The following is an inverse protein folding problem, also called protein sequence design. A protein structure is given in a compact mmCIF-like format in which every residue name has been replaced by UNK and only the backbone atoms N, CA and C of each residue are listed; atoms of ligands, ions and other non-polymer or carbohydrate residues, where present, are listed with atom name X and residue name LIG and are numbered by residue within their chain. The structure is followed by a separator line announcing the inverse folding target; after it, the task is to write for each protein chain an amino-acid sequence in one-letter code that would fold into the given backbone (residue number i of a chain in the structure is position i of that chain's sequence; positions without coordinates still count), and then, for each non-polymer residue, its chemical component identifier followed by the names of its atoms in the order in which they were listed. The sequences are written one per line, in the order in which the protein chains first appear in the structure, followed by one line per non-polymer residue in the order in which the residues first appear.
data_IF_387027420214
#
_entry.id   IF_387027420214
#
_cell.length_a   1.000
_cell.length_b   1.000
_cell.length_c   1.000
_cell.angle_alpha   90.00
_cell.angle_beta   90.00
_cell.angle_gamma   90.00
#
_symmetry.space_group_name_H-M   'P 1'
#
loop_
_entity.id
_entity.type
_entity.pdbx_description
1 polymer ?
#
# COMPACT_ATOMS: atom_id res chain seq x y z
N UNK A 1 12.57 -29.23 6.17
CA UNK A 1 12.80 -27.71 5.48
C UNK A 1 11.78 -27.32 5.23
N UNK A 2 11.30 -26.11 6.08
CA UNK A 2 10.09 -25.65 6.21
C UNK A 2 9.66 -25.08 4.72
N UNK A 3 8.39 -24.88 4.54
CA UNK A 3 7.41 -24.78 3.12
C UNK A 3 8.15 -23.48 3.02
N UNK A 4 8.12 -22.11 3.86
CA UNK A 4 8.40 -21.07 4.16
C UNK A 4 10.17 -20.84 3.38
N UNK A 5 10.74 -21.37 3.84
CA UNK A 5 12.35 -21.38 3.59
C UNK A 5 12.09 -22.23 2.21
N UNK A 6 11.31 -23.06 1.69
CA UNK A 6 11.50 -23.54 0.02
C UNK A 6 10.81 -22.47 -0.95
N UNK A 7 9.88 -21.38 -0.18
CA UNK A 7 9.01 -20.64 -1.09
C UNK A 7 9.77 -19.29 -1.14
N UNK A 8 10.31 -19.21 0.05
CA UNK A 8 11.43 -17.76 0.30
C UNK A 8 12.90 -17.68 -0.69
N UNK A 9 13.54 -19.19 -1.02
CA UNK A 9 14.53 -19.52 -1.77
C UNK A 9 14.20 -19.50 -3.62
N UNK A 10 13.06 -20.10 -3.96
CA UNK A 10 12.30 -19.45 -5.16
C UNK A 10 11.99 -18.39 -5.57
N UNK A 11 11.27 -17.67 -4.53
CA UNK A 11 11.29 -16.19 -4.73
C UNK A 11 12.98 -15.30 -4.87
N UNK A 12 13.90 -15.44 -3.95
CA UNK A 12 14.85 -15.35 -4.07
C UNK A 12 15.88 -15.55 -5.54
N UNK A 13 15.90 -16.76 -5.72
CA UNK A 13 16.62 -17.26 -7.41
C UNK A 13 15.95 -16.81 -8.32
N UNK A 14 14.62 -16.20 -8.27
CA UNK A 14 13.42 -15.90 -9.22
C UNK A 14 13.22 -17.26 -10.30
N UNK A 15 12.37 -18.14 -9.39
CA UNK A 15 12.37 -19.18 -10.27
C UNK A 15 11.11 -19.13 -11.48
N UNK A 16 11.43 -19.36 -12.56
CA UNK A 16 10.17 -19.46 -13.85
C UNK A 16 8.96 -19.85 -13.64
N UNK A 17 9.50 -21.22 -12.84
CA UNK A 17 8.14 -21.93 -12.31
C UNK A 17 7.36 -21.84 -10.56
N UNK A 18 7.76 -20.08 -10.27
CA UNK A 18 7.39 -19.79 -9.10
C UNK A 18 5.75 -20.06 -8.87
N UNK A 19 5.39 -19.26 -9.84
CA UNK A 19 3.57 -19.07 -9.96
C UNK A 19 2.80 -20.38 -9.85
N UNK A 20 3.17 -21.55 -11.09
CA UNK A 20 3.01 -22.67 -11.05
C UNK A 20 2.94 -23.52 -9.54
N UNK A 21 3.98 -23.75 -8.70
CA UNK A 21 4.43 -24.06 -7.73
C UNK A 21 3.67 -23.14 -6.46
N UNK A 22 3.49 -21.76 -6.65
CA UNK A 22 2.56 -21.38 -5.69
C UNK A 22 1.07 -21.78 -5.53
N UNK A 23 0.53 -22.14 -6.52
CA UNK A 23 -0.35 -22.89 -7.23
C UNK A 23 -0.88 -23.87 -6.64
N UNK A 24 0.12 -25.08 -6.91
CA UNK A 24 -0.09 -26.06 -6.30
C UNK A 24 0.10 -26.49 -4.67
N UNK A 25 1.18 -25.51 -4.37
CA UNK A 25 1.35 -25.42 -2.81
C UNK A 25 0.25 -25.38 -2.09
N UNK A 26 -0.66 -24.13 -2.28
CA UNK A 26 -2.07 -23.53 -2.13
C UNK A 26 -1.34 -23.58 -0.56
N UNK A 27 -0.66 -22.83 -0.02
CA UNK A 27 0.37 -21.73 0.88
C UNK A 27 0.08 -20.76 1.33
N UNK A 28 -1.05 -20.05 1.42
CA UNK A 28 -1.18 -18.13 1.00
C UNK A 28 -0.51 -17.90 2.27
N UNK A 29 -0.65 -18.25 3.30
CA UNK A 29 0.12 -17.97 4.68
C UNK A 29 1.45 -17.86 4.49
N UNK A 30 2.10 -18.89 4.04
CA UNK A 30 3.31 -19.30 3.85
C UNK A 30 4.19 -18.26 3.09
N UNK A 31 3.42 -18.00 1.55
CA UNK A 31 3.88 -16.91 0.87
C UNK A 31 3.70 -15.76 1.85
N UNK A 32 2.87 -15.27 2.52
CA UNK A 32 2.64 -13.93 2.87
C UNK A 32 3.78 -13.64 3.94
N UNK A 33 4.17 -14.85 4.50
CA UNK A 33 5.37 -15.14 5.52
C UNK A 33 6.79 -14.75 4.67
N UNK A 34 6.94 -15.30 3.36
CA UNK A 34 8.11 -15.85 2.58
C UNK A 34 8.45 -14.29 2.11
N UNK A 35 7.22 -13.69 1.44
CA UNK A 35 7.07 -12.29 0.64
C UNK A 35 7.86 -10.98 1.93
N UNK A 36 7.25 -11.18 2.91
CA UNK A 36 7.22 -10.00 4.13
C UNK A 36 9.00 -10.11 4.74
N UNK A 37 9.47 -12.04 4.90
CA UNK A 37 10.80 -11.66 4.85
C UNK A 37 11.77 -11.43 3.90
N UNK A 38 11.16 -11.97 2.18
CA UNK A 38 11.99 -11.00 1.88
C UNK A 38 12.01 -9.34 1.51
N UNK A 39 11.48 -9.17 1.35
CA UNK A 39 11.14 -7.39 1.77
C UNK A 39 12.02 -6.68 2.62
N UNK A 40 11.39 -7.61 3.82
CA UNK A 40 12.70 -7.11 5.29
C UNK A 40 14.37 -7.21 4.76
N UNK A 41 14.39 -8.35 4.47
CA UNK A 41 15.68 -9.01 4.20
C UNK A 41 16.64 -8.43 3.55
N UNK A 42 15.96 -7.66 2.16
CA UNK A 42 16.21 -6.93 1.06
C UNK A 42 15.78 -5.48 1.52
N UNK A 43 15.43 -4.89 2.56
CA UNK A 43 15.00 -3.44 2.56
C UNK A 43 14.18 -3.02 1.72
N UNK A 44 13.29 -3.69 1.15
CA UNK A 44 12.82 -3.58 -0.34
C UNK A 44 11.66 -2.06 0.39
N UNK A 45 12.08 -1.11 -0.11
CA UNK A 45 10.45 0.15 -0.12
C UNK A 45 9.80 0.08 -1.10
N UNK A 46 8.90 -0.23 -0.68
CA UNK A 46 7.72 -0.31 -1.96
C UNK A 46 7.04 1.81 -2.43
N UNK A 47 6.87 2.50 -1.51
CA UNK A 47 6.54 3.92 -1.69
C UNK A 47 8.31 4.51 -1.69
N UNK A 48 7.87 5.68 -2.52
CA UNK A 48 9.29 6.87 -2.76
C UNK A 48 9.43 7.46 -1.48
N UNK A 49 10.58 7.85 -1.38
CA UNK A 49 10.36 8.63 0.65
C UNK A 49 9.70 9.79 0.63
N UNK A 50 9.67 10.85 -1.02
CA UNK A 50 8.61 12.05 -0.32
C UNK A 50 7.40 11.05 0.35
N UNK A 51 6.45 10.43 -0.77
CA UNK A 51 5.59 9.72 -0.15
C UNK A 51 5.65 9.17 1.34
N UNK A 52 6.53 8.49 1.41
CA UNK A 52 7.16 7.97 3.04
C UNK A 52 6.53 8.97 4.34
N UNK A 53 7.51 9.90 4.19
CA UNK A 53 7.59 11.70 4.62
C UNK A 53 6.14 12.08 4.66
N UNK A 54 5.24 11.84 3.60
CA UNK A 54 3.91 12.14 3.96
C UNK A 54 2.79 11.45 4.55
N UNK A 55 2.85 10.04 4.39
CA UNK A 55 2.54 9.56 5.02
C UNK A 55 2.72 9.61 6.40
N UNK A 56 3.75 9.92 7.27
CA UNK A 56 4.74 9.88 8.26
C UNK A 56 4.39 11.40 9.08
N UNK A 57 4.11 11.95 8.06
CA UNK A 57 3.75 13.44 9.09
C UNK A 57 2.45 14.14 9.71
N UNK A 58 2.27 14.69 10.61
CA UNK A 58 1.10 15.11 11.21
C UNK A 58 0.08 15.83 10.00
N UNK A 59 -0.81 15.20 9.59
CA UNK A 59 -1.84 15.48 8.82
C UNK A 59 -3.02 16.46 9.39
N UNK A 60 -2.76 16.52 10.58
CA UNK A 60 -4.09 17.64 11.33
C UNK A 60 -4.68 18.59 10.82
N UNK A 61 -5.95 18.11 10.20
CA UNK A 61 -6.84 19.06 9.40
C UNK A 61 -6.95 19.02 7.72
N UNK A 62 -5.98 17.92 7.25
CA UNK A 62 -5.89 17.51 6.04
C UNK A 62 -6.95 15.99 6.09
N UNK A 63 -7.67 16.29 4.85
CA UNK A 63 -8.58 14.95 4.50
C UNK A 63 -7.54 14.37 4.17
N UNK A 64 -7.76 12.80 4.47
CA UNK A 64 -7.04 11.16 4.25
C UNK A 64 -7.53 11.27 3.24
N UNK A 65 -8.07 11.40 2.25
CA UNK A 65 -8.05 11.16 0.69
C UNK A 65 -7.35 11.85 -0.06
N UNK A 66 -7.07 13.68 0.44
CA UNK A 66 -6.43 14.17 -0.20
C UNK A 66 -4.38 13.88 -0.15
N UNK A 67 -4.35 13.05 1.27
CA UNK A 67 -3.33 12.88 1.42
C UNK A 67 -2.64 11.60 0.83
N UNK A 68 -3.77 10.76 0.71
CA UNK A 68 -3.61 9.20 -0.16
C UNK A 68 -3.53 9.56 -1.56
N UNK A 69 -4.24 10.26 -2.62
CA UNK A 69 -4.10 10.83 -3.74
C UNK A 69 -2.29 11.64 -4.21
N UNK A 70 -2.24 12.61 -3.02
CA UNK A 70 -0.85 12.72 -3.03
C UNK A 70 0.36 12.36 -2.88
N UNK A 71 0.04 10.76 -2.23
CA UNK A 71 0.95 10.27 -2.36
C UNK A 71 1.09 9.33 -3.48
N UNK A 72 -0.20 9.13 -3.91
CA UNK A 72 -0.13 8.36 -5.52
C UNK A 72 0.43 9.14 -6.62
N UNK A 73 0.35 10.56 -6.43
CA UNK A 73 1.24 11.84 -7.24
C UNK A 73 2.56 11.00 -6.81
N UNK A 74 2.90 11.33 -5.59
CA UNK A 74 4.37 10.96 -5.70
C UNK A 74 4.92 9.47 -6.34
N UNK A 75 3.93 8.34 -6.12
CA UNK A 75 4.05 7.22 -6.61
C UNK A 75 4.94 7.30 -8.10
N UNK A 76 3.67 8.31 -8.93
CA UNK A 76 3.48 8.14 -10.03
C UNK A 76 5.25 9.04 -10.67
N UNK A 77 4.99 10.13 -10.06
CA UNK A 77 6.62 11.25 -10.57
C UNK A 77 7.68 10.80 -9.72
N UNK A 78 8.21 9.89 -8.94
CA UNK A 78 9.18 9.33 -8.25
C UNK A 78 10.08 8.40 -8.49
N UNK A 79 9.12 7.37 -8.93
CA UNK A 79 9.10 6.06 -9.62
C UNK A 79 9.80 6.02 -10.94
N UNK A 80 11.44 6.42 -10.72
CA UNK A 80 11.98 6.62 -12.18
C UNK A 80 12.33 5.63 -12.85
N UNK A 81 12.02 4.22 -12.52
CA UNK A 81 11.83 2.79 -12.95
C UNK A 81 10.43 2.52 -13.27
N UNK A 82 10.18 2.17 -14.80
CA UNK A 82 8.81 0.94 -14.88
C UNK A 82 8.84 -0.23 -13.69
N UNK A 83 10.03 -1.02 -13.15
CA UNK A 83 9.86 -1.64 -12.12
C UNK A 83 9.52 -1.25 -11.00
N UNK A 84 9.93 0.03 -10.33
CA UNK A 84 9.40 0.60 -8.74
C UNK A 84 7.97 0.52 -9.07
N UNK A 85 7.73 1.26 -10.06
CA UNK A 85 6.40 1.78 -10.32
C UNK A 85 5.49 0.48 -10.36
N UNK A 86 6.03 -0.19 -11.16
CA UNK A 86 5.16 -1.77 -10.84
C UNK A 86 4.80 -2.77 -9.79
N UNK A 87 6.27 -2.49 -9.03
CA UNK A 87 6.47 -2.97 -7.82
C UNK A 87 5.08 -2.43 -6.96
N UNK A 88 5.31 -1.06 -6.90
CA UNK A 88 4.26 -0.68 -6.16
C UNK A 88 2.77 -0.46 -6.29
N UNK A 89 2.64 -0.29 -7.54
CA UNK A 89 1.18 -0.85 -8.20
C UNK A 89 0.85 -2.18 -7.75
N UNK A 90 1.70 -3.19 -7.78
CA UNK A 90 1.08 -4.25 -7.77
C UNK A 90 1.00 -4.38 -6.42
N UNK A 91 1.57 -4.06 -5.35
CA UNK A 91 1.69 -4.05 -3.99
C UNK A 91 0.48 -3.90 -3.32
N UNK A 92 0.17 -2.53 -3.79
CA UNK A 92 -1.00 -1.44 -3.38
C UNK A 92 -2.31 -2.29 -4.17
N UNK A 93 -2.55 -2.78 -5.19
CA UNK A 93 -3.70 -3.59 -5.67
C UNK A 93 -3.74 -4.85 -4.69
N UNK A 94 -2.99 -5.70 -4.51
CA UNK A 94 -2.59 -6.47 -3.59
C UNK A 94 -3.24 -6.57 -2.30
N UNK A 95 -3.17 -5.37 -1.64
CA UNK A 95 -3.34 -4.46 -0.25
C UNK A 95 -5.06 -4.13 -0.57
N UNK A 96 -5.35 -3.58 -1.61
CA UNK A 96 -6.67 -3.17 -2.08
C UNK A 96 -8.21 -4.24 -2.14
N UNK A 97 -7.04 -5.15 -3.33
CA UNK A 97 -8.26 -6.70 -2.91
C UNK A 97 -8.71 -6.88 -1.69
N UNK A 98 -7.08 -7.00 -1.12
CA UNK A 98 -7.63 -7.72 0.10
C UNK A 98 -8.33 -6.54 1.24
N UNK A 99 -8.25 -5.64 0.78
CA UNK A 99 -9.49 -4.44 1.34
C UNK A 99 -10.69 -4.66 1.64
N UNK A 100 -10.97 -4.43 -0.19
CA UNK A 100 -12.13 -4.91 -0.57
C UNK A 100 -13.06 -6.26 -0.32
N UNK A 101 -11.98 -7.21 -0.30
CA UNK A 101 -12.41 -8.80 0.34
C UNK A 101 -12.77 -8.87 2.00
N UNK A 102 -12.25 -8.11 2.70
CA UNK A 102 -12.87 -7.69 4.14
C UNK A 102 -14.26 -6.90 3.99
N UNK A 103 -14.54 -5.83 3.17
CA UNK A 103 -15.58 -5.60 3.03
C UNK A 103 -16.62 -6.14 2.43
N UNK A 104 -16.00 -7.20 1.40
CA UNK A 104 -17.07 -8.39 0.92
C UNK A 104 -18.06 -9.01 1.67
N UNK A 105 -16.62 -9.61 2.84
CA UNK A 105 -17.40 -11.01 3.64
C UNK A 105 -16.81 -10.60 5.10
N UNK A 106 -17.89 -10.05 5.32
CA UNK A 106 -17.34 -9.65 6.84
C UNK A 106 -17.19 -10.76 8.12
N UNK A 107 -18.06 -11.33 7.61
CA UNK A 107 -18.03 -12.71 8.09
C UNK A 107 -16.63 -13.69 8.46
N UNK A 108 -16.01 -13.49 7.18
CA UNK A 108 -14.51 -14.28 7.50
C UNK A 108 -13.45 -13.41 8.00
N UNK A 109 -13.51 -11.68 7.22
CA UNK A 109 -12.74 -10.46 8.50
C UNK A 109 -13.53 -9.69 8.60
N UNK A 110 -13.81 -9.85 9.54
CA UNK A 110 -14.45 -8.62 10.87
C UNK A 110 -14.05 -7.84 10.57
N UNK A 111 -12.92 -6.92 10.82
CA UNK A 111 -12.04 -5.95 10.86
C UNK A 111 -11.26 -5.56 8.79
N UNK A 112 -11.43 -4.23 8.56
CA UNK A 112 -10.85 -4.10 7.87
C UNK A 112 -8.90 -4.41 7.89
N UNK A 113 -8.31 -5.14 7.95
CA UNK A 113 -6.98 -5.74 8.66
C UNK A 113 -5.64 -5.07 7.82
N UNK A 114 -5.92 -4.84 6.53
CA UNK A 114 -5.03 -4.71 5.08
C UNK A 114 -4.38 -3.61 5.55
N UNK A 115 -4.45 -2.41 6.32
CA UNK A 115 -3.47 -1.12 6.84
C UNK A 115 -2.60 -1.38 7.77
N UNK A 116 -3.41 -2.68 8.75
CA UNK A 116 -2.28 -3.03 9.48
C UNK A 116 -1.19 -4.14 9.14
N UNK A 117 -1.72 -4.91 8.13
CA UNK A 117 -0.42 -6.14 7.61
C UNK A 117 -0.19 -5.21 7.16
N UNK A 118 -0.39 -4.15 5.98
CA UNK A 118 0.77 -3.69 5.11
C UNK A 118 1.71 -2.39 5.72
N UNK A 119 1.36 -1.81 6.69
CA UNK A 119 1.93 -0.84 7.45
C UNK A 119 3.49 -0.95 7.83
N UNK A 120 4.34 -2.87 8.29
CA UNK A 120 5.52 -2.84 8.29
C UNK A 120 6.44 -2.65 7.50
N UNK A 121 5.58 -2.75 6.18
CA UNK A 121 6.37 -2.91 4.87
C UNK A 121 5.90 -1.52 4.13
N UNK A 122 5.00 -0.86 4.34
CA UNK A 122 5.00 0.58 3.62
C UNK A 122 5.70 1.17 4.78
N UNK A 123 5.85 1.42 6.00
CA UNK A 123 6.17 2.47 6.51
C UNK A 123 7.65 1.80 7.53
N UNK A 124 8.49 1.44 6.89
CA UNK A 124 9.25 1.16 7.40
C UNK A 124 10.14 1.66 8.38
N UNK A 125 9.77 2.38 10.18
CA UNK A 125 10.40 2.30 11.05
C UNK A 125 9.97 2.05 12.43
N UNK A 126 10.78 2.56 13.89
CA UNK A 126 10.57 2.19 14.95
C UNK A 126 9.37 2.48 15.44
N UNK A 127 8.47 3.89 14.96
CA UNK A 127 6.96 4.22 15.38
C UNK A 127 5.94 3.69 14.64
N UNK A 128 6.51 2.73 13.83
CA UNK A 128 5.03 2.38 12.79
C UNK A 128 4.00 1.82 13.49
N UNK A 129 4.28 0.91 14.47
CA UNK A 129 2.81 0.52 15.09
C UNK A 129 2.18 1.40 16.09
N UNK A 130 2.46 2.94 16.57
CA UNK A 130 2.41 3.29 17.31
C UNK A 130 1.45 4.52 16.73
N UNK A 131 1.71 4.67 15.58
CA UNK A 131 0.88 5.60 14.79
C UNK A 131 -0.46 5.57 13.70
N UNK A 132 -0.32 3.58 13.89
CA UNK A 132 -1.12 3.00 13.05
C UNK A 132 -2.16 3.04 12.63
N UNK A 133 -3.18 3.42 14.25
CA UNK A 133 -4.87 3.74 14.49
C UNK A 133 -4.62 5.25 13.79
N UNK A 134 -3.55 6.09 13.38
CA UNK A 134 -3.88 7.22 13.00
C UNK A 134 -3.86 7.40 11.42
N UNK A 135 -3.16 6.39 10.92
CA UNK A 135 -2.66 6.30 9.49
C UNK A 135 -3.59 5.28 8.83
N UNK A 136 -3.84 4.37 9.33
CA UNK A 136 -4.73 3.21 9.20
C UNK A 136 -5.92 3.91 7.89
N UNK A 137 -6.39 4.68 8.48
CA UNK A 137 -7.65 5.38 7.61
C UNK A 137 -7.01 6.51 6.16
N UNK A 138 -5.71 6.62 6.35
CA UNK A 138 -5.42 7.34 5.03
C UNK A 138 -4.51 6.06 4.20
N UNK A 139 -3.57 5.07 5.02
CA UNK A 139 -3.95 4.09 4.08
C UNK A 139 -4.71 2.96 3.36
N UNK A 140 -6.03 2.96 4.19
CA UNK A 140 -7.21 2.91 3.58
C UNK A 140 -7.73 4.00 2.26
N UNK A 141 -7.29 4.45 2.55
CA UNK A 141 -7.86 5.80 0.79
C UNK A 141 -6.81 5.55 0.40
N UNK A 142 -5.59 5.49 0.34
CA UNK A 142 -4.45 4.50 -0.56
C UNK A 142 -5.09 3.25 -1.25
N UNK A 143 -5.50 2.49 -0.62
CA UNK A 143 -6.07 1.54 -1.51
C UNK A 143 -7.12 1.74 -1.96
N UNK A 144 -7.79 2.29 -1.41
CA UNK A 144 -9.60 2.53 -2.51
C UNK A 144 -9.31 3.28 -3.55
N UNK A 145 -8.05 4.08 -3.65
CA UNK A 145 -8.40 5.07 -4.88
C UNK A 145 -6.68 4.16 -5.74
N UNK A 146 -6.28 3.39 -5.45
CA UNK A 146 -4.72 2.81 -6.35
C UNK A 146 -4.96 2.37 -7.63
N UNK A 147 -6.27 2.52 -8.22
CA UNK A 147 -6.39 2.69 -9.55
C UNK A 147 -6.13 3.61 -10.50
N UNK A 148 -6.19 5.12 -9.97
CA UNK A 148 -5.67 6.34 -10.14
C UNK A 148 -4.14 5.94 -10.47
N UNK A 149 -3.46 5.24 -10.05
CA UNK A 149 -2.21 5.06 -10.56
C UNK A 149 -2.06 4.41 -12.46
N UNK A 150 -3.06 4.15 -12.77
CA UNK A 150 -3.39 3.79 -14.02
C UNK A 150 -3.41 5.05 -14.97
N UNK A 151 -4.16 5.96 -14.86
CA UNK A 151 -4.90 7.42 -15.36
C UNK A 151 -4.41 8.42 -14.44
N UNK A 152 -3.16 8.77 -14.97
CA UNK A 152 -2.63 10.47 -14.24
C UNK A 152 -2.96 11.79 -14.34
N UNK A 153 -4.32 11.62 -15.36
CA UNK A 153 -4.93 12.74 -15.52
C UNK A 153 -6.23 12.70 -14.67
N UNK A 154 -6.86 11.54 -14.62
CA UNK A 154 -7.88 11.21 -13.46
C UNK A 154 -7.79 11.64 -12.21
N UNK A 155 -6.30 10.96 -12.00
CA UNK A 155 -5.50 11.58 -10.50
C UNK A 155 -5.58 12.99 -10.12
N UNK A 156 -4.96 13.71 -11.33
CA UNK A 156 -4.83 14.86 -11.12
C UNK A 156 -5.48 15.80 -11.17
N UNK A 157 -7.13 15.35 -11.51
CA UNK A 157 -8.10 15.89 -11.61
C UNK A 157 -8.97 16.23 -9.72
N UNK A 158 -8.61 14.68 -9.80
CA UNK A 158 -9.41 14.32 -8.02
C UNK A 158 -8.64 15.20 -7.51
N UNK A 159 -7.01 15.27 -7.04
CA UNK A 159 -6.43 15.90 -6.58
C UNK A 159 -6.98 17.62 -6.52
N UNK A 160 -7.01 17.87 -7.69
CA UNK A 160 -7.93 19.25 -7.97
C UNK A 160 -8.99 19.61 -7.14
N UNK A 161 -9.63 18.72 -7.30
CA UNK A 161 -11.18 18.34 -6.81
C UNK A 161 -11.29 18.55 -4.82
N UNK A 162 -10.26 17.63 -4.51
CA UNK A 162 -10.19 17.38 -2.85
C UNK A 162 -9.64 18.71 -2.66
N UNK A 163 -8.50 19.13 -3.77
CA UNK A 163 -7.54 20.35 -2.80
C UNK A 163 -8.90 21.83 -2.67
N UNK A 164 -9.73 22.08 -3.78
CA UNK A 164 -10.60 23.20 -3.95
C UNK A 164 -12.00 22.80 -2.46
N UNK A 165 -12.23 21.36 -2.50
CA UNK A 165 -12.74 21.01 -1.09
C UNK A 165 -12.49 21.43 -0.04
N UNK A 166 -11.28 21.47 0.11
CA UNK A 166 -10.52 21.92 1.51
C UNK A 166 -10.36 23.57 1.26
N UNK A 167 -9.95 23.94 0.51
CA UNK A 167 -10.04 25.28 0.48
C UNK A 167 -11.44 26.14 1.16
N UNK A 168 -12.51 25.64 -0.09
CA UNK A 168 -14.02 26.24 0.89
C UNK A 168 -14.29 25.57 1.98
N UNK A 169 -13.89 24.50 2.30
CA UNK A 169 -14.60 24.26 3.74
C UNK A 169 -13.35 25.34 5.18
N UNK A 170 -12.09 25.85 4.59
CA UNK A 170 -11.35 26.88 5.19
C UNK A 170 -12.23 28.09 5.15
N UNK A 171 -12.57 28.39 4.05
CA UNK A 171 -13.38 29.74 3.76
C UNK A 171 -14.34 30.11 4.45
N UNK A 172 -15.53 28.55 4.56
CA UNK A 172 -16.81 29.16 5.57
C UNK A 172 -16.31 28.66 7.04
N UNK A 173 -15.00 28.59 7.48
CA UNK A 173 -15.00 28.63 8.87
C UNK A 173 -14.35 29.96 9.13
N UNK A 174 -14.06 30.84 8.58
CA UNK A 174 -13.86 32.32 8.73
C UNK A 174 -14.68 33.23 9.30
#
# INVERSE_FOLDING_TARGET
MDLVDKIYRKIQSGDSKLIDYLVAASAPRECAIAMHRFFRTYKITILPKRALSLLSARNDGIPRRLVALDVLNLIHHESSSGMRLQLAAAYLRMMQQLTLRGYLTPNEIRIVISPYVAAPVLLPGPNTMRDIATKSATLLELFLNVDLLDDPDELSEELGRESTRLQRRRQCRR
#
